data_IF_642832591076
#
_entry.id   IF_642832591076
#
_cell.length_a   1.000
_cell.length_b   1.000
_cell.length_c   1.000
_cell.angle_alpha   90.00
_cell.angle_beta   90.00
_cell.angle_gamma   90.00
#
_symmetry.space_group_name_H-M   'P 1'
#
loop_
_entity.id
_entity.type
_entity.pdbx_description
1 polymer ?
#
# COMPACT_ATOMS: atom_id res chain seq x y z
N UNK A 1 -76.98 26.20 31.43
CA UNK A 1 -77.44 25.23 30.23
C UNK A 1 -76.01 26.10 29.66
N UNK A 2 -75.83 27.10 29.29
CA UNK A 2 -74.91 27.55 28.26
C UNK A 2 -73.47 27.88 28.94
N UNK A 3 -73.07 27.81 30.57
CA UNK A 3 -72.11 27.99 30.56
C UNK A 3 -71.34 26.57 31.00
N UNK A 4 -72.25 25.53 31.17
CA UNK A 4 -71.75 24.37 31.09
C UNK A 4 -70.90 23.81 29.82
N UNK A 5 -71.77 23.99 29.23
CA UNK A 5 -71.53 23.65 27.47
C UNK A 5 -70.13 24.45 26.84
N UNK A 6 -69.75 25.92 27.55
CA UNK A 6 -68.51 26.40 27.21
C UNK A 6 -67.88 25.64 27.94
N UNK A 7 -68.27 25.35 29.82
CA UNK A 7 -67.11 24.50 30.17
C UNK A 7 -66.67 23.27 29.77
N UNK A 8 -67.82 22.46 29.45
CA UNK A 8 -66.90 21.11 29.22
C UNK A 8 -66.48 20.77 27.53
N UNK A 9 -66.86 21.84 26.94
CA UNK A 9 -65.89 22.47 25.53
C UNK A 9 -64.09 22.63 25.78
N UNK A 10 -64.07 23.66 26.79
CA UNK A 10 -62.87 24.08 27.26
C UNK A 10 -61.96 23.30 27.83
N UNK A 11 -62.69 22.30 29.00
CA UNK A 11 -62.26 20.93 29.01
C UNK A 11 -61.52 19.51 28.60
N UNK A 12 -62.30 19.88 27.40
CA UNK A 12 -61.81 19.32 26.71
C UNK A 12 -61.24 18.88 25.29
N UNK A 13 -61.14 20.66 25.36
CA UNK A 13 -59.76 20.98 24.35
C UNK A 13 -58.27 21.07 25.46
N UNK A 14 -58.40 21.61 26.53
CA UNK A 14 -57.53 21.36 27.39
C UNK A 14 -56.51 19.56 27.17
N UNK A 15 -58.00 18.65 27.34
CA UNK A 15 -57.37 17.42 27.65
C UNK A 15 -56.69 17.06 26.21
N UNK A 16 -57.10 17.12 24.84
CA UNK A 16 -56.73 17.13 23.96
C UNK A 16 -55.43 17.92 23.59
N UNK A 17 -55.12 18.97 24.29
CA UNK A 17 -53.69 19.65 24.10
C UNK A 17 -53.25 18.88 24.99
N UNK A 18 -53.50 19.11 26.20
CA UNK A 18 -52.32 17.85 27.20
C UNK A 18 -51.82 16.67 26.69
N UNK A 19 -52.93 16.02 25.60
CA UNK A 19 -52.56 15.03 25.11
C UNK A 19 -51.39 14.87 24.21
N UNK A 20 -51.33 16.29 23.58
CA UNK A 20 -50.93 16.55 22.25
C UNK A 20 -49.56 16.61 22.84
N UNK A 21 -49.15 17.42 23.86
CA UNK A 21 -48.81 17.61 24.23
C UNK A 21 -47.15 16.36 24.79
N UNK A 22 -48.22 15.77 25.74
CA UNK A 22 -46.92 14.74 26.27
C UNK A 22 -46.57 13.99 25.08
N UNK A 23 -47.43 13.90 23.93
CA UNK A 23 -47.11 12.73 22.65
C UNK A 23 -46.00 13.44 22.30
N UNK A 24 -46.13 14.80 21.87
CA UNK A 24 -44.52 16.01 20.95
C UNK A 24 -43.70 15.61 22.28
N UNK A 25 -43.93 15.63 23.57
CA UNK A 25 -42.10 15.33 24.47
C UNK A 25 -42.02 13.74 24.43
N UNK A 26 -42.71 12.95 23.72
CA UNK A 26 -42.31 11.40 23.88
C UNK A 26 -41.17 11.27 22.83
N UNK A 27 -41.95 12.06 21.68
CA UNK A 27 -41.22 11.84 20.40
C UNK A 27 -39.98 13.12 20.67
N UNK A 28 -40.03 14.06 20.85
CA UNK A 28 -38.72 15.11 21.08
C UNK A 28 -37.74 13.84 22.17
N UNK A 29 -38.12 13.48 22.71
CA UNK A 29 -37.25 12.62 23.59
C UNK A 29 -36.78 11.09 23.15
N UNK A 30 -37.38 10.58 21.82
CA UNK A 30 -36.87 9.61 21.17
C UNK A 30 -35.99 10.27 20.05
N UNK A 31 -36.16 11.57 19.64
CA UNK A 31 -35.70 11.77 18.40
C UNK A 31 -34.19 12.41 19.14
N UNK A 32 -34.25 13.21 20.33
CA UNK A 32 -32.67 12.79 21.38
C UNK A 32 -31.93 11.88 21.53
N UNK A 33 -32.42 10.99 21.70
CA UNK A 33 -31.79 9.36 21.43
C UNK A 33 -31.31 9.16 20.23
N UNK A 34 -32.08 9.22 19.53
CA UNK A 34 -31.70 8.94 18.14
C UNK A 34 -30.44 9.57 17.53
N UNK A 35 -30.44 11.43 17.77
CA UNK A 35 -29.22 11.92 17.69
C UNK A 35 -28.05 11.77 18.42
N UNK A 36 -28.20 11.17 19.52
CA UNK A 36 -26.92 10.70 20.19
C UNK A 36 -26.27 9.51 19.49
N UNK A 37 -27.48 8.61 19.33
CA UNK A 37 -26.67 7.64 18.55
C UNK A 37 -26.19 7.67 17.44
N UNK A 38 -27.08 8.99 16.22
CA UNK A 38 -26.03 9.34 15.17
C UNK A 38 -24.83 10.11 15.20
N UNK A 39 -25.11 10.74 16.25
CA UNK A 39 -23.57 11.40 16.50
C UNK A 39 -22.53 10.55 16.84
N UNK A 40 -22.26 9.71 17.96
CA UNK A 40 -21.66 8.32 18.52
C UNK A 40 -21.28 7.47 16.57
N UNK A 41 -21.94 6.90 15.87
CA UNK A 41 -21.86 6.53 14.57
C UNK A 41 -21.26 7.02 13.56
N UNK A 42 -21.14 8.97 13.57
CA UNK A 42 -20.55 9.35 13.08
C UNK A 42 -19.70 9.71 13.18
N UNK A 43 -18.98 10.07 14.97
CA UNK A 43 -17.81 9.74 15.09
C UNK A 43 -16.65 8.53 14.91
N UNK A 44 -17.49 7.15 15.18
CA UNK A 44 -16.33 5.90 14.68
C UNK A 44 -16.33 6.42 13.19
N UNK A 45 -17.46 6.26 12.52
CA UNK A 45 -17.24 6.39 10.97
C UNK A 45 -16.01 7.31 10.29
N UNK A 46 -16.02 8.59 10.95
CA UNK A 46 -15.27 9.35 10.69
C UNK A 46 -13.62 8.72 10.72
N UNK A 47 -13.52 8.18 11.92
CA UNK A 47 -11.92 7.49 12.07
C UNK A 47 -11.99 6.17 10.90
N UNK A 48 -12.84 5.33 11.02
CA UNK A 48 -13.02 4.00 10.27
C UNK A 48 -12.99 4.56 8.92
N UNK A 49 -13.86 5.20 7.95
CA UNK A 49 -13.58 6.40 6.92
C UNK A 49 -12.37 6.70 6.28
N UNK A 50 -11.83 7.53 7.21
CA UNK A 50 -10.61 8.13 6.98
C UNK A 50 -9.04 6.90 7.35
N UNK A 51 -9.06 6.20 7.98
CA UNK A 51 -8.22 4.67 7.80
C UNK A 51 -8.98 4.28 6.85
N UNK A 52 -9.74 4.51 6.13
CA UNK A 52 -9.67 4.00 4.98
C UNK A 52 -9.46 4.10 3.57
N UNK A 53 -9.61 5.86 3.77
CA UNK A 53 -9.16 6.26 2.67
C UNK A 53 -7.62 6.73 2.55
N UNK A 54 -6.92 6.47 3.56
CA UNK A 54 -5.74 6.36 4.24
C UNK A 54 -4.71 5.56 3.08
N UNK A 55 -5.37 3.94 3.87
CA UNK A 55 -5.43 2.26 2.86
C UNK A 55 -5.53 2.55 1.60
N UNK A 56 -6.40 2.90 1.33
CA UNK A 56 -6.75 3.12 -0.28
C UNK A 56 -6.12 4.33 -1.13
N UNK A 57 -5.09 4.67 -0.55
CA UNK A 57 -4.18 5.86 -1.18
C UNK A 57 -4.57 7.13 -1.41
N UNK A 58 -5.79 7.54 -0.57
CA UNK A 58 -6.31 8.73 -0.30
C UNK A 58 -5.21 9.25 0.71
N UNK A 59 -4.48 9.43 0.08
CA UNK A 59 -3.36 10.10 1.51
C UNK A 59 -2.50 10.80 0.50
N UNK A 60 -0.64 11.74 1.50
CA UNK A 60 -0.30 12.80 0.63
C UNK A 60 0.36 12.03 -0.38
N UNK A 61 0.73 10.92 0.10
CA UNK A 61 1.80 10.01 -1.18
C UNK A 61 1.33 9.33 -2.22
N UNK A 62 -0.42 9.10 -2.19
CA UNK A 62 -1.15 8.89 -3.42
C UNK A 62 -0.57 7.22 -3.62
N UNK A 63 -0.25 6.78 -2.26
CA UNK A 63 -0.15 5.14 -2.07
C UNK A 63 -0.89 4.21 -1.41
N UNK A 64 -1.78 3.22 -1.91
CA UNK A 64 -2.32 2.39 -0.52
C UNK A 64 -1.15 1.70 -0.09
N UNK A 65 -1.45 0.90 1.45
CA UNK A 65 -0.84 0.27 1.73
C UNK A 65 -0.68 -0.89 2.00
N UNK A 66 -1.24 -1.56 0.53
CA UNK A 66 -0.39 -2.72 -0.23
C UNK A 66 0.92 -2.06 -0.74
N UNK A 67 0.50 -1.25 -1.65
CA UNK A 67 1.69 -0.58 -2.46
C UNK A 67 3.07 -0.52 -1.57
N UNK A 68 2.18 0.22 -0.11
CA UNK A 68 3.82 0.75 1.26
C UNK A 68 4.85 -0.41 0.91
N UNK A 69 4.00 -1.35 1.44
CA UNK A 69 3.92 -2.99 2.07
C UNK A 69 5.17 -3.35 0.75
N UNK A 70 4.60 -3.24 0.05
CA UNK A 70 5.01 -4.60 -1.25
C UNK A 70 6.19 -3.42 -1.97
N UNK A 71 6.74 -2.16 -1.48
CA UNK A 71 7.89 -1.25 -1.69
C UNK A 71 8.98 -1.29 -0.87
N UNK A 72 8.23 -1.79 0.41
CA UNK A 72 9.20 -1.87 1.29
C UNK A 72 10.10 -3.74 1.33
N UNK A 73 9.27 -4.28 1.21
CA UNK A 73 9.60 -5.77 0.55
C UNK A 73 10.40 -5.57 -0.57
N UNK A 74 10.51 -4.95 -1.98
CA UNK A 74 10.96 -5.14 -2.93
C UNK A 74 12.58 -4.31 -2.33
N UNK A 75 12.22 -3.38 -1.74
CA UNK A 75 13.82 -2.30 -1.47
C UNK A 75 15.19 -3.44 -0.67
N UNK A 76 14.10 -4.31 0.04
CA UNK A 76 14.88 -5.40 1.22
C UNK A 76 15.49 -6.04 -0.25
N UNK A 77 14.87 -6.90 -1.28
CA UNK A 77 15.11 -7.15 -2.41
C UNK A 77 16.38 -6.56 -3.05
N UNK A 78 16.16 -5.34 -3.69
CA UNK A 78 17.04 -4.53 -4.01
C UNK A 78 18.49 -4.56 -3.17
N UNK A 79 18.25 -4.15 -2.08
CA UNK A 79 19.86 -3.72 -0.94
C UNK A 79 20.47 -5.43 -1.19
N UNK A 80 19.74 -6.47 -1.28
CA UNK A 80 20.65 -7.86 -1.53
C UNK A 80 20.72 -8.26 -2.46
N UNK A 81 20.23 -7.87 -3.93
CA UNK A 81 20.42 -8.10 -5.28
C UNK A 81 21.51 -7.38 -5.44
N UNK A 82 21.45 -5.90 -5.24
CA UNK A 82 22.90 -5.13 -5.09
C UNK A 82 24.06 -5.49 -4.53
N UNK A 83 24.13 -5.74 -3.36
CA UNK A 83 25.53 -7.08 -3.13
C UNK A 83 26.07 -7.62 -4.05
N UNK A 84 25.61 -8.38 -4.91
CA UNK A 84 25.94 -9.44 -5.99
C UNK A 84 25.76 -8.64 -7.37
N UNK A 85 25.03 -7.87 -7.91
CA UNK A 85 24.96 -6.99 -9.07
C UNK A 85 26.43 -5.78 -9.23
N UNK A 86 26.71 -5.18 -7.85
CA UNK A 86 27.85 -4.32 -7.96
C UNK A 86 29.34 -5.42 -8.09
N UNK A 87 29.17 -6.44 -7.73
CA UNK A 87 30.48 -7.60 -7.62
C UNK A 87 30.72 -7.77 -9.32
N UNK A 88 29.45 -8.39 -9.66
CA UNK A 88 29.30 -9.16 -11.05
C UNK A 88 29.80 -7.89 -11.91
N UNK A 89 28.91 -6.79 -12.13
CA UNK A 89 29.10 -5.61 -12.76
C UNK A 89 30.33 -4.87 -12.74
N UNK A 90 31.04 -5.15 -11.62
CA UNK A 90 32.41 -4.73 -11.30
C UNK A 90 32.23 -3.00 -11.41
N UNK A 91 31.16 -2.98 -10.19
CA UNK A 91 30.86 -1.49 -9.46
C UNK A 91 30.14 -0.58 -10.46
N UNK A 92 29.99 -1.21 -11.47
CA UNK A 92 29.02 -0.10 -12.70
C UNK A 92 27.78 -0.43 -12.70
N UNK A 93 27.23 -0.66 -11.92
CA UNK A 93 25.42 -1.21 -12.12
C UNK A 93 24.55 -0.83 -10.46
N UNK A 94 23.98 -0.43 -10.41
CA UNK A 94 23.37 -0.49 -9.09
C UNK A 94 21.69 -0.19 -9.55
N UNK A 95 21.00 -1.33 -8.98
CA UNK A 95 19.30 -1.44 -9.04
C UNK A 95 18.90 -0.24 -7.99
N UNK A 96 18.37 0.10 -8.44
CA UNK A 96 17.43 1.46 -7.40
C UNK A 96 15.68 1.16 -7.54
N UNK A 97 14.97 1.98 -6.59
CA UNK A 97 13.46 1.86 -7.44
C UNK A 97 13.42 3.21 -7.90
N UNK A 98 12.22 3.19 -8.78
CA UNK A 98 12.65 3.73 -10.00
C UNK A 98 11.93 5.37 -9.32
N UNK A 99 12.04 6.05 -9.94
CA UNK A 99 11.40 7.67 -9.62
C UNK A 99 9.97 7.79 -9.66
N UNK A 100 9.14 8.08 -9.15
CA UNK A 100 7.74 8.05 -9.72
C UNK A 100 7.31 8.92 -11.06
N UNK A 101 7.27 8.57 -11.94
CA UNK A 101 6.64 9.22 -13.23
C UNK A 101 5.30 9.78 -12.66
N UNK A 102 5.30 11.23 -12.59
CA UNK A 102 4.22 12.13 -12.22
C UNK A 102 2.93 11.73 -12.72
N UNK A 103 3.32 11.14 -13.95
CA UNK A 103 1.59 10.35 -14.89
C UNK A 103 0.66 9.55 -14.20
N UNK A 104 1.36 8.26 -14.29
CA UNK A 104 1.17 7.26 -13.58
C UNK A 104 0.95 7.24 -11.85
N UNK A 105 0.05 7.61 -11.02
CA UNK A 105 0.06 6.93 -9.96
C UNK A 105 -0.41 5.77 -9.60
N UNK A 106 0.31 5.18 -10.32
CA UNK A 106 0.46 3.70 -10.17
C UNK A 106 1.70 3.25 -9.60
N UNK A 107 2.87 4.41 -9.78
CA UNK A 107 4.48 3.79 -9.99
C UNK A 107 4.41 3.57 -8.17
N UNK A 108 5.94 3.00 -8.24
CA UNK A 108 6.41 2.34 -6.96
C UNK A 108 6.54 1.24 -6.57
N UNK A 109 7.05 0.03 -7.49
CA UNK A 109 7.01 -1.51 -7.58
C UNK A 109 8.12 -1.12 -9.24
N UNK A 110 8.72 0.18 -9.88
CA UNK A 110 9.46 0.57 -11.25
C UNK A 110 10.73 0.22 -10.28
N UNK A 111 11.10 -0.70 -11.58
CA UNK A 111 13.06 -1.02 -11.08
C UNK A 111 13.61 0.58 -12.39
N UNK A 112 14.82 0.83 -12.13
CA UNK A 112 15.56 1.47 -12.84
C UNK A 112 16.93 1.22 -12.14
N UNK A 113 18.26 1.08 -13.32
CA UNK A 113 19.82 0.96 -13.23
C UNK A 113 19.81 1.93 -13.02
N UNK A 114 20.81 2.72 -12.42
CA UNK A 114 21.99 3.48 -11.92
C UNK A 114 23.36 3.07 -12.16
N UNK A 115 23.93 3.74 -13.26
CA UNK A 115 24.89 3.42 -13.99
C UNK A 115 25.89 4.84 -13.54
N UNK A 116 26.85 4.16 -12.90
CA UNK A 116 28.11 4.25 -12.07
C UNK A 116 28.77 5.64 -12.83
N UNK A 117 29.30 4.91 -14.22
CA UNK A 117 30.06 5.26 -15.15
C UNK A 117 29.42 6.82 -15.84
N UNK A 118 28.28 6.85 -16.25
CA UNK A 118 27.38 7.96 -16.86
C UNK A 118 26.72 8.45 -15.66
N UNK A 119 26.65 8.41 -14.64
CA UNK A 119 25.66 9.30 -13.33
C UNK A 119 24.47 9.51 -13.51
N UNK A 120 24.13 8.24 -14.45
CA UNK A 120 22.62 8.40 -14.61
C UNK A 120 21.59 7.69 -14.39
N UNK A 121 20.57 7.30 -13.80
CA UNK A 121 19.27 6.15 -14.00
C UNK A 121 18.42 6.27 -14.85
N UNK A 122 18.61 5.18 -15.49
CA UNK A 122 17.68 4.63 -16.78
C UNK A 122 16.72 3.56 -16.54
N UNK A 123 15.97 2.89 -17.17
CA UNK A 123 14.93 1.87 -17.14
C UNK A 123 15.58 0.64 -17.42
N UNK A 124 15.42 -0.04 -16.73
CA UNK A 124 16.04 -1.64 -16.67
C UNK A 124 15.36 -1.74 -18.16
N UNK A 125 14.83 -1.70 -18.98
CA UNK A 125 14.30 -2.37 -19.99
C UNK A 125 15.78 -1.68 -21.34
N UNK A 126 16.69 -0.94 -20.86
CA UNK A 126 17.40 -0.13 -21.54
C UNK A 126 18.95 -0.69 -21.69
N UNK A 127 18.98 -1.79 -20.48
CA UNK A 127 19.92 -2.70 -20.75
C UNK A 127 20.11 -3.88 -22.04
N UNK A 128 21.63 -3.83 -22.17
CA UNK A 128 22.07 -5.04 -23.01
C UNK A 128 21.17 -6.40 -22.25
N UNK A 129 21.54 -7.40 -23.42
CA UNK A 129 20.95 -8.30 -22.97
C UNK A 129 22.09 -9.01 -22.03
N UNK A 130 23.18 -9.41 -21.90
CA UNK A 130 24.08 -9.11 -21.03
C UNK A 130 24.42 -8.68 -19.21
N UNK A 131 24.04 -7.34 -19.40
CA UNK A 131 23.24 -6.44 -18.40
C UNK A 131 21.97 -6.72 -18.04
N UNK A 132 21.33 -6.88 -18.69
CA UNK A 132 19.68 -7.52 -18.01
C UNK A 132 20.07 -9.14 -17.51
N UNK A 133 20.55 -9.68 -17.95
CA UNK A 133 20.84 -10.64 -17.50
C UNK A 133 21.56 -10.79 -15.99
N UNK A 134 22.57 -10.03 -15.58
CA UNK A 134 23.38 -10.14 -14.63
C UNK A 134 22.24 -9.22 -13.45
N UNK A 135 21.40 -8.28 -14.19
CA UNK A 135 20.44 -7.39 -13.11
C UNK A 135 19.42 -8.40 -12.69
N UNK A 136 19.28 -9.49 -13.85
CA UNK A 136 17.66 -10.55 -13.63
C UNK A 136 18.42 -11.71 -12.48
N UNK A 137 19.30 -11.88 -12.41
CA UNK A 137 19.74 -12.95 -11.70
C UNK A 137 20.58 -12.20 -10.27
N UNK A 138 20.81 -11.53 -10.19
CA UNK A 138 21.19 -10.70 -9.16
C UNK A 138 19.56 -10.35 -8.37
N UNK A 139 18.15 -10.03 -8.89
CA UNK A 139 16.90 -9.72 -8.57
C UNK A 139 16.83 -11.45 -8.00
N UNK A 140 16.95 -12.55 -8.82
CA UNK A 140 16.52 -13.82 -8.86
C UNK A 140 17.42 -14.29 -7.15
N UNK A 141 18.39 -13.94 -7.10
CA UNK A 141 19.63 -14.35 -5.52
C UNK A 141 18.58 -13.34 -4.85
N UNK A 142 18.70 -12.00 -4.90
CA UNK A 142 18.28 -11.18 -3.41
C UNK A 142 17.01 -11.41 -3.24
N UNK A 143 16.00 -11.81 -3.87
CA UNK A 143 14.63 -12.74 -3.74
C UNK A 143 14.86 -13.81 -2.92
N UNK A 144 15.32 -14.89 -3.31
CA UNK A 144 15.65 -15.67 -2.68
C UNK A 144 16.15 -15.65 -1.28
N UNK A 145 17.48 -14.53 -0.71
CA UNK A 145 17.94 -14.47 0.62
C UNK A 145 16.51 -13.79 1.20
N UNK A 146 15.92 -12.89 0.76
CA UNK A 146 14.71 -12.21 1.34
C UNK A 146 13.87 -13.06 1.35
N UNK A 147 13.11 -13.96 1.10
CA UNK A 147 12.11 -14.99 1.21
C UNK A 147 12.79 -16.12 2.17
N UNK A 148 13.97 -16.69 2.27
CA UNK A 148 14.40 -17.47 3.29
C UNK A 148 14.40 -16.73 4.82
N UNK A 149 15.13 -15.45 4.58
CA UNK A 149 14.89 -14.69 6.08
C UNK A 149 13.52 -14.52 6.41
N UNK A 150 12.81 -14.10 5.94
CA UNK A 150 10.89 -13.80 6.22
C UNK A 150 10.51 -15.78 6.82
N UNK A 151 11.01 -16.04 5.77
CA UNK A 151 9.61 -17.90 5.51
C UNK A 151 10.47 -18.39 6.95
N UNK A 152 11.31 -17.97 7.78
CA UNK A 152 11.77 -18.65 9.12
C UNK A 152 12.18 -19.87 9.09
N UNK A 153 12.68 -20.28 8.23
CA UNK A 153 13.63 -21.79 8.06
C UNK A 153 12.72 -22.73 6.80
N UNK A 154 12.72 -21.94 5.45
CA UNK A 154 12.65 -22.20 4.15
C UNK A 154 13.74 -21.79 3.77
N UNK A 155 14.51 -23.34 3.04
CA UNK A 155 15.70 -22.53 2.47
C UNK A 155 15.68 -22.94 0.74
N UNK A 156 16.22 -22.04 -0.20
CA UNK A 156 15.97 -22.18 -1.22
C UNK A 156 17.50 -23.35 -1.38
N UNK A 157 17.67 -24.24 -1.82
CA UNK A 157 18.46 -25.07 -1.91
C UNK A 157 18.84 -25.39 -3.26
N UNK A 158 18.22 -24.65 -4.67
CA UNK A 158 18.68 -24.86 -5.92
C UNK A 158 18.06 -23.79 -6.84
N UNK A 159 18.48 -23.37 -7.66
CA UNK A 159 17.86 -22.77 -8.38
C UNK A 159 18.10 -23.19 -9.98
N UNK A 160 17.18 -23.08 -10.95
CA UNK A 160 17.25 -23.28 -12.31
C UNK A 160 17.57 -22.23 -12.90
N UNK A 161 18.60 -21.95 -13.82
CA UNK A 161 18.61 -21.13 -14.66
C UNK A 161 18.98 -21.66 -16.11
N UNK A 162 17.57 -21.48 -16.80
CA UNK A 162 17.68 -22.01 -18.39
C UNK A 162 18.75 -21.14 -19.05
N UNK A 163 18.70 -19.70 -19.51
CA UNK A 163 19.53 -19.10 -20.31
C UNK A 163 20.26 -17.94 -19.42
N UNK A 164 20.89 -17.02 -20.59
CA UNK A 164 21.34 -16.01 -20.09
C UNK A 164 23.14 -15.89 -20.06
N UNK A 165 23.75 -17.21 -19.91
CA UNK A 165 25.14 -17.32 -19.99
C UNK A 165 25.90 -16.57 -20.98
N UNK A 166 25.14 -17.43 -22.15
CA UNK A 166 25.87 -17.17 -23.85
C UNK A 166 25.81 -15.88 -24.07
N UNK A 167 25.43 -14.57 -23.25
CA UNK A 167 25.20 -12.91 -23.44
C UNK A 167 26.61 -12.55 -23.16
N UNK A 168 27.06 -13.24 -22.41
CA UNK A 168 28.37 -12.60 -21.36
C UNK A 168 29.55 -12.63 -21.91
N UNK A 169 30.33 -11.82 -21.80
CA UNK A 169 31.75 -12.29 -22.23
C UNK A 169 32.53 -13.65 -21.06
N UNK A 170 33.79 -13.82 -21.01
CA UNK A 170 34.43 -14.77 -20.46
C UNK A 170 34.71 -14.31 -18.71
N UNK A 171 34.79 -13.45 -18.79
CA UNK A 171 35.52 -12.66 -17.64
C UNK A 171 34.43 -12.53 -17.25
N UNK A 172 32.85 -11.53 -17.61
CA UNK A 172 32.31 -11.49 -16.84
C UNK A 172 31.17 -12.80 -15.95
N UNK A 173 31.86 -13.77 -17.54
CA UNK A 173 30.95 -15.40 -17.05
C UNK A 173 31.58 -15.78 -15.69
N UNK A 174 32.95 -15.69 -15.45
CA UNK A 174 33.58 -16.09 -14.69
C UNK A 174 33.08 -15.69 -13.43
N UNK A 175 33.10 -14.18 -13.23
CA UNK A 175 32.52 -13.63 -11.70
C UNK A 175 31.15 -13.76 -12.10
N UNK A 176 30.59 -14.29 -12.50
CA UNK A 176 29.12 -14.51 -12.41
C UNK A 176 28.84 -15.77 -11.90
N UNK A 177 29.69 -16.64 -12.24
CA UNK A 177 30.02 -18.37 -11.63
C UNK A 177 30.50 -18.06 -10.37
N UNK A 178 31.50 -17.33 -10.36
CA UNK A 178 32.31 -17.12 -8.83
C UNK A 178 31.01 -16.47 -7.63
N UNK A 179 30.00 -15.68 -7.82
CA UNK A 179 29.09 -15.21 -7.56
C UNK A 179 28.06 -15.74 -6.86
N UNK A 180 27.82 -16.74 -7.88
CA UNK A 180 26.60 -18.12 -7.65
C UNK A 180 27.25 -18.67 -6.29
N UNK A 181 28.24 -19.29 -6.46
CA UNK A 181 29.00 -20.07 -5.64
C UNK A 181 29.50 -19.58 -4.11
N UNK A 182 29.42 -18.38 -3.75
CA UNK A 182 29.80 -18.08 -2.37
C UNK A 182 28.03 -18.05 -2.00
#
# INVERSE_FOLDING_TARGET
LQAEKLWSKSFAEQEKLAEAIRRREAQAKKLEGILKEADSLEQEYRIVGRLSDIANGKNAHGITFQRYVLRSLLQDVIDAANERLIVMSRGQYRLQPGERSRKNMAGGLDLEIFDEYSGYARAVATLSGGESFLASLSLALGLADVVQSYAGGIRLDTIFIDEGFGTLDAETLDTAIDTLLE
#
